data_IF_599812505791
#
_entry.id   IF_599812505791
#
_cell.length_a   1.000
_cell.length_b   1.000
_cell.length_c   1.000
_cell.angle_alpha   90.00
_cell.angle_beta   90.00
_cell.angle_gamma   90.00
#
_symmetry.space_group_name_H-M   'P 1'
#
loop_
_entity.id
_entity.type
_entity.pdbx_description
1 polymer ?
#
# COMPACT_ATOMS: atom_id res chain seq x y z
N UNK A 1 -21.89 -40.57 -27.02
CA UNK A 1 -19.87 -39.94 -26.49
C UNK A 1 -19.41 -38.92 -27.44
N UNK A 2 -19.12 -37.82 -26.94
CA UNK A 2 -18.54 -37.06 -28.12
C UNK A 2 -17.10 -36.52 -27.84
N UNK A 3 -16.48 -36.62 -28.33
CA UNK A 3 -14.42 -36.86 -28.84
C UNK A 3 -14.58 -35.91 -27.94
N UNK A 4 -13.17 -36.21 -26.68
CA UNK A 4 -12.18 -34.96 -26.59
C UNK A 4 -11.30 -34.45 -27.78
N UNK A 5 -10.78 -33.68 -28.17
CA UNK A 5 -9.24 -32.76 -28.94
C UNK A 5 -8.94 -32.19 -28.31
N UNK A 6 -7.54 -32.36 -28.00
CA UNK A 6 -7.03 -31.30 -27.29
C UNK A 6 -6.12 -30.25 -28.33
N UNK A 7 -5.56 -29.38 -27.20
CA UNK A 7 -4.66 -28.62 -27.53
C UNK A 7 -4.37 -27.70 -29.28
N UNK A 8 -4.61 -26.24 -28.78
CA UNK A 8 -2.45 -25.37 -29.08
C UNK A 8 -3.00 -24.23 -28.75
N UNK A 9 -2.15 -23.67 -27.32
CA UNK A 9 -1.92 -22.76 -26.70
C UNK A 9 -0.81 -22.19 -27.28
N UNK A 10 -0.58 -21.12 -28.39
CA UNK A 10 0.95 -20.66 -28.90
C UNK A 10 0.64 -19.79 -28.13
N UNK A 11 2.20 -19.36 -27.23
CA UNK A 11 2.32 -18.21 -26.10
C UNK A 11 3.17 -17.84 -26.98
N UNK A 12 3.32 -16.35 -27.88
CA UNK A 12 3.81 -15.33 -28.13
C UNK A 12 4.94 -14.24 -27.59
N UNK A 13 5.52 -14.70 -28.03
CA UNK A 13 7.14 -13.91 -26.73
C UNK A 13 6.87 -12.43 -27.45
N UNK A 14 6.70 -11.14 -26.85
CA UNK A 14 7.13 -10.35 -26.93
C UNK A 14 8.83 -9.51 -26.77
N UNK A 15 9.57 -9.61 -26.98
CA UNK A 15 10.93 -9.09 -26.74
C UNK A 15 11.06 -7.72 -27.37
N UNK A 16 10.74 -6.60 -26.35
CA UNK A 16 10.97 -5.46 -26.33
C UNK A 16 12.80 -4.73 -26.24
N UNK A 17 13.29 -4.06 -27.21
CA UNK A 17 14.54 -2.97 -27.16
C UNK A 17 14.50 -2.36 -27.10
N UNK A 18 15.15 -1.57 -25.76
CA UNK A 18 14.73 -0.12 -24.99
C UNK A 18 16.47 0.29 -25.80
N UNK A 19 16.37 1.41 -25.90
CA UNK A 19 17.88 2.03 -26.18
C UNK A 19 17.67 3.04 -24.85
N UNK A 20 18.79 2.53 -24.24
CA UNK A 20 19.57 4.07 -23.03
C UNK A 20 20.72 4.73 -24.36
N UNK A 21 20.66 6.09 -23.86
CA UNK A 21 21.41 6.87 -24.95
C UNK A 21 22.03 7.20 -23.33
N UNK A 22 23.32 7.16 -23.27
CA UNK A 22 24.45 7.96 -22.13
C UNK A 22 24.80 9.01 -22.40
N UNK A 23 24.47 10.40 -22.07
CA UNK A 23 25.14 11.42 -22.17
C UNK A 23 25.33 11.79 -20.95
N UNK A 24 27.09 11.73 -20.51
CA UNK A 24 27.80 11.82 -19.89
C UNK A 24 28.67 13.11 -19.89
N UNK A 25 28.00 14.38 -19.40
CA UNK A 25 28.57 15.87 -19.48
C UNK A 25 28.57 16.15 -18.18
N UNK A 26 29.61 16.55 -17.40
CA UNK A 26 29.72 17.58 -15.93
C UNK A 26 31.35 18.05 -16.00
N UNK A 27 31.14 19.19 -16.39
CA UNK A 27 32.30 19.45 -16.39
C UNK A 27 32.26 21.03 -15.06
N UNK A 28 32.97 21.14 -14.78
CA UNK A 28 33.87 21.76 -14.28
C UNK A 28 33.33 23.11 -13.71
N UNK A 29 33.54 23.09 -12.48
CA UNK A 29 34.11 24.73 -11.82
C UNK A 29 33.32 25.33 -9.96
N UNK A 30 34.32 25.35 -9.61
CA UNK A 30 34.20 26.27 -8.42
C UNK A 30 34.72 27.69 -8.48
N UNK A 31 34.34 28.38 -7.30
CA UNK A 31 34.93 30.08 -6.94
C UNK A 31 33.44 30.65 -6.88
N UNK A 32 33.54 31.76 -6.37
CA UNK A 32 33.99 32.31 -5.13
C UNK A 32 33.71 33.38 -4.59
N UNK A 33 33.06 34.01 -3.15
CA UNK A 33 33.09 35.11 -2.32
C UNK A 33 31.85 36.37 -3.01
N UNK A 34 30.59 36.39 -1.87
CA UNK A 34 31.04 38.04 -1.44
C UNK A 34 29.70 38.40 -0.91
N UNK A 35 29.32 39.38 0.16
CA UNK A 35 29.10 39.85 0.73
C UNK A 35 27.19 39.76 1.58
N UNK A 36 27.56 39.66 3.36
CA UNK A 36 26.50 40.23 3.82
C UNK A 36 26.01 41.57 3.50
N UNK A 37 24.60 42.58 3.50
CA UNK A 37 24.08 42.28 5.15
C UNK A 37 22.29 42.08 4.81
N UNK A 38 21.80 41.70 6.30
CA UNK A 38 21.11 42.59 6.65
C UNK A 38 19.09 42.46 6.35
N UNK A 39 18.06 41.66 6.14
CA UNK A 39 16.65 42.30 6.31
C UNK A 39 16.29 41.93 7.21
N UNK A 40 15.92 41.71 8.54
CA UNK A 40 14.92 41.00 8.97
C UNK A 40 13.43 41.43 8.92
N UNK A 41 13.23 40.03 8.36
CA UNK A 41 11.26 40.03 7.89
C UNK A 41 10.69 39.33 8.70
N UNK A 42 10.34 39.57 9.96
CA UNK A 42 9.19 39.04 11.07
C UNK A 42 8.28 38.51 10.24
N UNK A 43 8.11 37.19 9.90
CA UNK A 43 6.54 36.65 9.20
C UNK A 43 5.95 35.85 10.26
N UNK A 44 4.93 36.45 10.87
CA UNK A 44 4.25 35.92 11.89
C UNK A 44 3.37 34.30 10.75
N UNK A 45 4.03 33.20 11.17
CA UNK A 45 3.46 31.93 10.73
C UNK A 45 2.26 31.76 12.02
N UNK A 46 1.46 32.10 11.38
CA UNK A 46 0.13 31.36 11.58
C UNK A 46 -0.22 30.45 11.93
N UNK A 47 0.50 29.43 12.84
CA UNK A 47 0.11 28.18 13.05
C UNK A 47 -1.53 27.85 13.49
N UNK A 48 -2.56 27.96 12.03
CA UNK A 48 -3.68 27.66 12.47
C UNK A 48 -4.09 26.14 12.56
N UNK A 49 -4.36 25.82 14.13
CA UNK A 49 -4.44 24.51 14.84
C UNK A 49 -5.93 24.01 14.49
N UNK A 50 -6.25 23.50 13.07
CA UNK A 50 -7.44 23.11 12.65
C UNK A 50 -7.02 21.96 12.07
N UNK A 51 -6.52 21.03 12.11
CA UNK A 51 -6.34 19.34 11.76
C UNK A 51 -6.56 18.39 12.65
N UNK A 52 -6.73 18.43 13.80
CA UNK A 52 -7.23 17.35 14.74
C UNK A 52 -8.68 16.94 14.79
N UNK A 53 -9.38 16.18 13.66
CA UNK A 53 -10.03 15.45 13.52
C UNK A 53 -9.87 14.38 12.43
N UNK A 54 -8.24 13.73 12.36
CA UNK A 54 -8.19 12.24 11.98
C UNK A 54 -8.17 11.29 13.23
N UNK A 55 -9.52 10.82 13.76
CA UNK A 55 -9.64 9.70 14.40
C UNK A 55 -9.06 8.54 13.93
N UNK A 56 -7.41 8.20 14.98
CA UNK A 56 -6.78 7.14 14.13
C UNK A 56 -7.75 6.04 14.28
N UNK A 57 -8.64 5.37 13.77
CA UNK A 57 -9.66 4.16 13.97
C UNK A 57 -8.18 3.50 13.57
N UNK A 58 -7.53 2.86 14.25
CA UNK A 58 -6.52 1.85 14.46
C UNK A 58 -6.28 0.57 13.52
N UNK A 59 -6.66 0.85 12.37
CA UNK A 59 -6.27 -0.42 11.69
C UNK A 59 -5.47 -0.61 10.72
N UNK A 60 -3.75 -0.31 11.77
CA UNK A 60 -3.18 -0.59 10.35
C UNK A 60 -1.97 -1.79 11.09
N UNK A 61 -1.54 -2.19 12.10
CA UNK A 61 -0.87 -2.89 12.21
C UNK A 61 -1.05 -4.24 13.12
N UNK A 62 -2.41 -4.99 12.95
CA UNK A 62 -3.10 -5.70 13.46
C UNK A 62 -2.23 -7.16 13.14
N UNK A 63 -1.81 -7.65 11.42
CA UNK A 63 -1.08 -8.67 11.09
C UNK A 63 0.62 -8.82 11.97
N UNK A 64 0.69 -7.79 12.20
CA UNK A 64 2.47 -7.88 12.67
C UNK A 64 2.07 -7.94 14.49
N UNK A 65 0.98 -7.54 14.84
CA UNK A 65 0.52 -7.84 16.14
C UNK A 65 0.10 -9.72 16.88
N UNK A 66 -0.66 -10.13 15.30
CA UNK A 66 -0.66 -11.69 15.10
C UNK A 66 0.45 -12.52 15.32
N UNK A 67 1.88 -11.93 14.30
CA UNK A 67 2.78 -13.00 14.06
C UNK A 67 3.53 -12.86 15.58
N UNK A 68 4.06 -11.24 16.14
CA UNK A 68 4.67 -11.10 17.29
C UNK A 68 3.94 -12.25 18.82
N UNK A 69 2.47 -12.23 18.25
CA UNK A 69 2.04 -13.09 19.69
C UNK A 69 1.86 -15.01 19.20
N UNK A 70 2.41 -15.14 17.96
CA UNK A 70 2.51 -16.70 17.80
C UNK A 70 3.89 -17.20 17.87
N UNK A 71 4.56 -17.41 19.30
CA UNK A 71 5.64 -18.43 19.23
C UNK A 71 6.31 -18.70 18.03
N UNK A 72 6.57 -18.53 17.12
CA UNK A 72 7.18 -19.05 16.02
C UNK A 72 8.44 -19.52 15.88
N UNK A 73 8.72 -20.55 15.51
CA UNK A 73 10.25 -20.69 15.57
C UNK A 73 11.16 -20.32 14.74
N UNK A 74 12.16 -19.94 14.21
CA UNK A 74 13.57 -20.10 13.57
C UNK A 74 13.04 -19.78 12.31
N UNK A 75 12.64 -21.18 11.84
CA UNK A 75 12.09 -21.73 10.37
C UNK A 75 10.86 -20.99 10.10
N UNK A 76 9.95 -21.21 10.87
CA UNK A 76 8.63 -20.17 10.73
C UNK A 76 8.93 -18.76 10.57
N UNK A 77 9.53 -18.17 11.47
CA UNK A 77 9.86 -16.96 11.39
C UNK A 77 10.29 -16.40 9.85
N UNK A 78 11.44 -17.15 9.46
CA UNK A 78 12.27 -16.76 8.55
C UNK A 78 11.39 -16.44 6.66
N UNK A 79 10.35 -17.95 7.03
CA UNK A 79 9.60 -17.93 5.78
C UNK A 79 8.28 -16.58 6.09
N UNK A 80 7.75 -16.72 7.68
CA UNK A 80 6.50 -15.24 7.50
C UNK A 80 7.05 -13.86 7.28
N UNK A 81 8.67 -13.81 7.58
CA UNK A 81 9.31 -12.56 7.18
C UNK A 81 9.24 -12.21 5.72
N UNK A 82 9.45 -13.11 4.61
CA UNK A 82 9.50 -13.35 3.35
C UNK A 82 8.04 -13.13 2.82
N UNK A 83 7.18 -14.03 3.20
CA UNK A 83 5.54 -13.29 3.24
C UNK A 83 4.78 -11.75 3.49
N UNK A 84 5.55 -11.19 4.46
CA UNK A 84 4.92 -10.00 4.81
C UNK A 84 6.05 -9.06 4.33
N UNK A 85 7.54 -9.18 3.67
CA UNK A 85 8.07 -8.13 2.59
C UNK A 85 7.16 -8.23 1.54
N UNK A 86 6.88 -9.45 0.53
CA UNK A 86 6.03 -9.67 -0.27
C UNK A 86 4.45 -8.66 -0.19
N UNK A 87 3.94 -8.76 0.71
CA UNK A 87 2.59 -8.20 1.15
C UNK A 87 3.12 -7.10 1.37
N UNK A 88 3.95 -6.22 1.96
CA UNK A 88 4.26 -4.79 2.09
C UNK A 88 4.36 -3.94 0.90
N UNK A 89 5.48 -4.69 0.07
CA UNK A 89 5.95 -3.97 -1.70
C UNK A 89 4.63 -4.04 -2.49
N UNK A 90 3.38 -5.25 -2.33
CA UNK A 90 2.09 -4.97 -2.97
C UNK A 90 1.20 -3.70 -2.31
N UNK A 91 1.25 -3.79 -1.08
CA UNK A 91 0.29 -2.74 -0.09
C UNK A 91 0.99 -1.37 -0.41
N UNK A 92 2.02 -1.44 -0.52
CA UNK A 92 2.97 0.01 -0.72
C UNK A 92 2.29 0.86 -2.29
N UNK A 93 2.36 -0.22 -3.13
CA UNK A 93 2.24 0.61 -4.48
C UNK A 93 0.65 0.81 -4.66
N UNK A 94 -0.49 0.13 -3.60
CA UNK A 94 -1.55 -0.17 -4.03
C UNK A 94 -1.93 1.63 -2.67
N UNK A 95 -1.06 1.78 -1.84
CA UNK A 95 -1.15 2.58 -0.86
C UNK A 95 -1.01 4.17 -1.95
N UNK A 96 0.43 4.15 -3.05
CA UNK A 96 0.59 5.57 -3.57
C UNK A 96 -0.34 5.81 -4.62
N UNK A 97 -0.92 4.94 -4.98
CA UNK A 97 -2.37 5.03 -6.28
C UNK A 97 -3.30 5.26 -5.36
N UNK A 98 -3.93 5.16 -4.24
CA UNK A 98 -4.74 5.74 -3.14
C UNK A 98 -5.11 6.91 -3.00
N UNK A 99 -3.35 7.19 -2.83
CA UNK A 99 -3.06 8.57 -2.67
C UNK A 99 -3.36 9.41 -3.35
N UNK A 100 -3.11 9.23 -4.62
CA UNK A 100 -3.14 10.14 -6.34
C UNK A 100 -4.98 9.70 -6.81
N UNK A 101 -5.36 9.18 -6.54
CA UNK A 101 -6.92 9.20 -6.18
C UNK A 101 -7.60 10.19 -5.09
N UNK A 102 -7.59 9.89 -4.15
CA UNK A 102 -8.20 10.96 -2.72
C UNK A 102 -7.17 12.79 -3.44
N UNK A 103 -6.62 12.46 -4.18
CA UNK A 103 -6.12 14.04 -4.68
C UNK A 103 -6.90 14.36 -5.78
N UNK A 104 -7.20 13.62 -6.70
CA UNK A 104 -7.69 13.44 -7.91
C UNK A 104 -9.40 14.24 -7.43
N UNK A 105 -9.78 13.30 -6.45
CA UNK A 105 -10.82 13.00 -5.75
C UNK A 105 -11.49 14.83 -5.10
N UNK A 106 -10.47 15.37 -4.32
CA UNK A 106 -10.66 16.66 -4.00
C UNK A 106 -10.49 17.74 -4.87
N UNK A 107 -9.37 17.52 -6.03
CA UNK A 107 -9.43 18.51 -6.87
C UNK A 107 -11.26 18.47 -7.95
N UNK A 108 -11.58 17.07 -7.79
CA UNK A 108 -13.43 17.32 -8.68
C UNK A 108 -14.30 17.64 -7.63
N UNK A 109 -14.05 18.19 -6.33
CA UNK A 109 -14.71 18.16 -4.86
C UNK A 109 -14.97 19.73 -5.06
N UNK A 110 -13.22 20.54 -5.65
CA UNK A 110 -13.06 22.06 -5.38
C UNK A 110 -13.10 22.73 -7.02
N UNK A 111 -13.57 22.08 -8.03
CA UNK A 111 -14.57 22.35 -9.01
C UNK A 111 -15.70 23.25 -9.20
N UNK A 112 -15.43 23.90 -10.10
CA UNK A 112 -16.92 24.67 -10.33
C UNK A 112 -17.86 23.89 -10.86
N UNK A 113 -17.81 22.72 -11.39
CA UNK A 113 -18.73 21.76 -11.65
C UNK A 113 -18.39 20.53 -11.75
N UNK A 114 -19.19 19.54 -11.59
CA UNK A 114 -18.88 17.99 -11.29
C UNK A 114 -18.86 17.31 -12.60
N UNK A 115 -17.76 16.72 -12.96
CA UNK A 115 -17.35 15.85 -13.77
C UNK A 115 -17.72 14.33 -13.59
N UNK A 116 -18.62 13.86 -13.63
CA UNK A 116 -19.64 12.27 -13.43
C UNK A 116 -18.40 11.54 -13.88
N UNK A 117 -18.34 11.55 -15.08
CA UNK A 117 -17.57 10.40 -16.13
C UNK A 117 -16.25 9.89 -15.47
N UNK A 118 -15.51 11.32 -15.10
CA UNK A 118 -14.09 11.43 -13.89
C UNK A 118 -14.30 10.13 -12.48
N UNK A 119 -15.65 10.51 -11.60
CA UNK A 119 -15.87 10.62 -10.67
C UNK A 119 -16.00 9.20 -10.16
N UNK A 120 -17.54 8.61 -11.94
CA UNK A 120 -16.85 7.14 -11.52
C UNK A 120 -15.85 6.52 -11.94
N UNK A 121 -14.67 6.73 -12.77
CA UNK A 121 -13.44 6.06 -12.84
C UNK A 121 -12.86 5.87 -11.86
N UNK A 122 -12.98 7.22 -11.03
CA UNK A 122 -11.85 6.85 -9.39
C UNK A 122 -12.52 6.34 -8.55
N UNK A 123 -13.68 5.82 -8.74
CA UNK A 123 -14.76 4.96 -7.66
C UNK A 123 -14.59 3.69 -8.29
N UNK A 124 -14.42 3.13 -9.24
CA UNK A 124 -13.97 1.94 -9.97
C UNK A 124 -12.53 1.94 -9.86
N UNK A 125 -10.91 2.53 -10.00
CA UNK A 125 -10.27 2.38 -9.91
C UNK A 125 -10.17 2.05 -8.55
N UNK A 126 -10.17 3.12 -7.25
CA UNK A 126 -10.60 2.84 -5.96
C UNK A 126 -11.42 1.35 -5.20
N UNK A 127 -12.22 0.88 -6.10
CA UNK A 127 -13.00 -0.32 -5.62
C UNK A 127 -11.97 -1.50 -6.44
N UNK A 128 -11.04 -1.24 -7.66
CA UNK A 128 -10.56 -2.30 -7.88
C UNK A 128 -8.95 -2.64 -6.46
N UNK A 129 -8.83 -1.23 -6.19
CA UNK A 129 -7.45 -1.26 -5.43
C UNK A 129 -7.95 -1.88 -4.39
N UNK A 130 -9.06 -1.63 -3.43
CA UNK A 130 -9.46 -2.24 -2.76
C UNK A 130 -9.45 -3.57 -2.30
N UNK A 131 -9.89 -3.99 -3.60
CA UNK A 131 -10.13 -5.66 -3.91
C UNK A 131 -8.94 -6.57 -3.88
N UNK A 132 -7.63 -5.86 -4.59
CA UNK A 132 -6.27 -6.44 -4.82
C UNK A 132 -6.04 -6.51 -3.31
N UNK A 133 -5.79 -5.09 -2.81
CA UNK A 133 -5.90 -5.31 -1.17
C UNK A 133 -6.56 -6.28 -0.41
N UNK A 134 -7.36 -6.40 -0.56
CA UNK A 134 -7.99 -7.44 0.22
C UNK A 134 -8.04 -8.47 0.27
N UNK A 135 -7.43 -9.07 -1.10
CA UNK A 135 -7.30 -10.57 -1.84
C UNK A 135 -5.97 -11.07 -1.39
N UNK A 136 -4.70 -9.67 -1.61
CA UNK A 136 -2.99 -9.88 -0.99
C UNK A 136 -3.23 -10.31 0.27
N UNK A 137 -4.06 -9.25 1.45
CA UNK A 137 -3.92 -9.38 3.01
C UNK A 137 -4.48 -11.30 3.04
N UNK A 138 -5.41 -11.25 2.82
CA UNK A 138 -6.14 -12.86 3.19
C UNK A 138 -5.14 -13.90 2.51
N UNK A 139 -4.98 -13.92 1.18
CA UNK A 139 -3.75 -14.53 1.04
C UNK A 139 -2.33 -14.89 1.83
N UNK A 140 -1.99 -13.72 2.08
CA UNK A 140 -0.90 -13.56 3.27
C UNK A 140 -1.02 -14.38 4.67
N UNK A 141 -2.25 -14.02 4.95
CA UNK A 141 -2.85 -14.78 6.10
C UNK A 141 -3.00 -15.98 6.28
N UNK A 142 -3.26 -16.58 4.87
CA UNK A 142 -3.64 -18.31 4.85
C UNK A 142 -2.44 -18.65 4.28
N UNK A 143 -1.28 -17.98 3.59
CA UNK A 143 0.11 -18.36 3.56
C UNK A 143 0.71 -18.77 5.06
N UNK A 144 0.85 -17.40 5.78
CA UNK A 144 1.00 -17.59 7.27
C UNK A 144 0.18 -18.83 7.65
N UNK A 145 -0.71 -18.95 7.96
CA UNK A 145 -1.41 -20.30 8.42
C UNK A 145 -1.21 -21.15 7.96
N UNK A 146 -1.07 -21.54 6.96
CA UNK A 146 -0.28 -23.20 6.71
C UNK A 146 1.22 -23.20 7.22
N UNK A 147 1.76 -22.27 7.56
CA UNK A 147 3.31 -22.73 8.40
C UNK A 147 3.02 -22.76 9.93
N UNK A 148 1.91 -22.85 10.29
CA UNK A 148 1.31 -23.21 11.47
C UNK A 148 1.39 -24.90 12.29
N UNK A 149 1.94 -24.81 13.26
CA UNK A 149 1.54 -26.03 13.88
C UNK A 149 -0.10 -25.89 14.57
N UNK A 150 -0.18 -27.30 14.84
CA UNK A 150 -1.64 -27.01 15.31
C UNK A 150 -2.21 -26.37 16.68
N UNK A 151 -1.31 -26.01 17.41
CA UNK A 151 -1.54 -25.14 18.69
C UNK A 151 -1.41 -24.08 18.42
N UNK A 152 -0.45 -23.41 17.44
CA UNK A 152 -0.79 -22.19 17.07
C UNK A 152 -1.17 -21.73 16.74
N UNK A 153 -2.11 -22.69 15.34
CA UNK A 153 -3.35 -22.86 14.54
C UNK A 153 -4.66 -22.31 15.42
N UNK A 154 -4.56 -22.93 16.59
CA UNK A 154 -5.84 -22.85 17.62
C UNK A 154 -5.68 -21.00 18.09
N UNK A 155 -4.76 -21.27 18.31
CA UNK A 155 -4.30 -19.25 18.46
C UNK A 155 -4.91 -18.69 17.88
N UNK A 156 -4.26 -18.76 16.51
CA UNK A 156 -4.85 -18.01 15.30
C UNK A 156 -5.83 -17.37 14.95
N UNK A 157 -7.12 -18.73 15.11
CA UNK A 157 -7.91 -18.30 15.33
C UNK A 157 -8.78 -17.84 16.54
N UNK A 158 -8.58 -17.87 17.77
CA UNK A 158 -9.18 -16.99 19.07
C UNK A 158 -8.67 -15.75 18.59
N UNK A 159 -7.47 -15.08 18.07
CA UNK A 159 -6.54 -13.83 17.77
C UNK A 159 -8.07 -12.95 16.92
N UNK A 160 -8.38 -14.47 15.84
CA UNK A 160 -9.04 -13.34 14.18
C UNK A 160 -10.63 -13.11 15.20
N UNK A 161 -10.99 -14.21 16.14
CA UNK A 161 -11.71 -13.64 16.51
C UNK A 161 -12.49 -12.70 17.14
N UNK A 162 -11.59 -12.48 18.45
CA UNK A 162 -11.28 -11.55 19.18
C UNK A 162 -11.40 -10.06 18.50
N UNK A 163 -10.20 -10.20 17.29
CA UNK A 163 -10.58 -9.05 16.77
C UNK A 163 -11.68 -8.58 15.80
N UNK A 164 -12.42 -9.71 15.29
CA UNK A 164 -13.53 -9.40 14.55
C UNK A 164 -14.90 -8.33 16.04
N UNK A 165 -14.78 -9.30 17.01
CA UNK A 165 -15.23 -8.36 18.29
C UNK A 165 -14.75 -7.13 18.48
N UNK A 166 -13.61 -6.94 18.36
CA UNK A 166 -13.30 -5.86 18.59
C UNK A 166 -13.39 -4.52 17.39
N UNK A 167 -13.61 -4.74 16.16
CA UNK A 167 -14.06 -4.34 15.65
C UNK A 167 -15.66 -3.98 15.09
N UNK A 168 -16.09 -5.11 15.46
CA UNK A 168 -17.82 -4.19 16.04
C UNK A 168 -17.93 -3.68 17.25
N UNK A 169 -17.12 -3.58 17.99
CA UNK A 169 -17.00 -3.07 19.10
C UNK A 169 -17.18 -1.23 19.18
N UNK A 170 -15.77 -1.34 18.36
CA UNK A 170 -15.28 -0.15 17.83
C UNK A 170 -16.37 0.21 16.90
N UNK A 171 -17.16 0.65 17.14
CA UNK A 171 -17.68 1.56 16.27
C UNK A 171 -17.72 3.19 16.31
N UNK A 172 -16.22 3.57 15.09
CA UNK A 172 -16.33 4.30 14.66
C UNK A 172 -17.70 4.72 13.85
#
# INVERSE_FOLDING_TARGET
MKKISLAAVVLSFVMGQVAFATSSDTTTSSSTTGSTPDQTMTTSTSSNPSDQMGSHCGCGNHMKQMLSALNLDSSQQTKVQAIKSQLMQTLQANREQMKSIRSQIRDLVTSDTLDDAKLNSLVDQKKELIAQMMKAKVTAKQQVYSLLNDQQKAQFKQMLQQWEQDRENHKC
#
